data_IF_639575180790
#
_entry.id   IF_639575180790
#
_cell.length_a   1.000
_cell.length_b   1.000
_cell.length_c   1.000
_cell.angle_alpha   90.00
_cell.angle_beta   90.00
_cell.angle_gamma   90.00
#
_symmetry.space_group_name_H-M   'P 1'
#
loop_
_entity.id
_entity.type
_entity.pdbx_description
1 polymer ?
#
# COMPACT_ATOMS: atom_id res chain seq x y z
N UNK A 1 -11.54 27.10 0.00
CA UNK A 1 -12.95 26.49 -0.17
C UNK A 1 -12.88 26.03 -1.60
N UNK A 2 -13.07 24.80 -1.84
CA UNK A 2 -13.49 24.56 -3.01
C UNK A 2 -13.80 22.80 -2.80
N UNK A 3 -14.47 22.69 -2.04
CA UNK A 3 -15.08 21.16 -1.14
C UNK A 3 -15.99 20.80 -2.47
N UNK A 4 -16.71 21.29 -3.47
CA UNK A 4 -17.63 20.39 -4.32
C UNK A 4 -17.45 19.94 -4.94
N UNK A 5 -16.40 20.03 -6.53
CA UNK A 5 -15.89 19.49 -7.35
C UNK A 5 -15.32 18.06 -7.29
N UNK A 6 -14.41 18.58 -5.76
CA UNK A 6 -13.68 16.74 -5.50
C UNK A 6 -14.35 15.70 -4.97
N UNK A 7 -15.10 15.77 -4.14
CA UNK A 7 -16.18 15.51 -3.10
C UNK A 7 -17.05 14.90 -4.01
N UNK A 8 -17.85 15.59 -5.05
CA UNK A 8 -18.91 14.87 -6.59
C UNK A 8 -17.95 14.29 -6.76
N UNK A 9 -16.70 14.31 -7.12
CA UNK A 9 -15.73 13.19 -7.59
C UNK A 9 -15.33 11.80 -7.36
N UNK A 10 -15.53 12.13 -6.24
CA UNK A 10 -15.19 10.63 -5.70
C UNK A 10 -16.57 10.18 -5.44
N UNK A 11 -17.44 10.60 -4.89
CA UNK A 11 -18.86 10.06 -5.05
C UNK A 11 -18.87 8.92 -6.58
N UNK A 12 -19.24 9.80 -7.56
CA UNK A 12 -19.25 9.27 -8.64
C UNK A 12 -18.23 8.07 -8.83
N UNK A 13 -16.92 7.83 -8.37
CA UNK A 13 -15.87 6.95 -8.81
C UNK A 13 -16.06 5.58 -7.51
N UNK A 14 -16.98 6.38 -6.29
CA UNK A 14 -17.20 5.02 -5.31
C UNK A 14 -18.49 4.30 -6.34
N UNK A 15 -19.36 4.87 -6.90
CA UNK A 15 -20.63 4.47 -7.12
C UNK A 15 -20.37 3.33 -8.02
N UNK A 16 -18.95 3.89 -9.32
CA UNK A 16 -19.07 3.32 -10.12
C UNK A 16 -17.88 1.65 -9.62
N UNK A 17 -17.01 1.57 -8.30
CA UNK A 17 -16.29 1.37 -7.75
C UNK A 17 -17.53 0.09 -7.49
N UNK A 18 -18.44 0.78 -6.50
CA UNK A 18 -19.72 -0.24 -5.80
C UNK A 18 -19.89 -1.04 -7.04
N UNK A 19 -20.76 -0.64 -8.19
CA UNK A 19 -21.17 -1.23 -9.12
C UNK A 19 -20.01 -2.10 -9.82
N UNK A 20 -19.62 -2.06 -9.98
CA UNK A 20 -18.04 -2.93 -10.02
C UNK A 20 -17.73 -4.32 -9.39
N UNK A 21 -17.97 -3.63 -8.06
CA UNK A 21 -17.86 -5.15 -7.07
C UNK A 21 -18.96 -6.31 -7.00
N UNK A 22 -19.64 -5.40 -7.88
CA UNK A 22 -21.66 -6.03 -7.28
C UNK A 22 -21.24 -7.16 -9.08
N UNK A 23 -20.94 -6.72 -9.87
CA UNK A 23 -21.31 -7.19 -11.06
C UNK A 23 -20.02 -8.24 -11.08
N UNK A 24 -18.83 -8.12 -10.64
CA UNK A 24 -17.97 -9.19 -10.81
C UNK A 24 -18.00 -10.19 -9.73
N UNK A 25 -19.30 -10.17 -8.59
CA UNK A 25 -19.67 -11.53 -8.35
C UNK A 25 -20.46 -12.44 -9.34
N UNK A 26 -20.53 -11.61 -9.86
CA UNK A 26 -21.76 -12.44 -11.54
C UNK A 26 -21.24 -12.81 -12.46
N UNK A 27 -20.01 -11.97 -12.99
CA UNK A 27 -19.36 -12.29 -14.41
C UNK A 27 -17.66 -11.23 -13.97
N UNK A 28 -16.90 -12.14 -13.48
CA UNK A 28 -15.40 -11.04 -13.13
C UNK A 28 -15.18 -10.72 -14.73
N UNK A 29 -15.25 -12.00 -15.22
CA UNK A 29 -14.05 -11.51 -16.81
C UNK A 29 -14.95 -10.02 -17.44
N UNK A 30 -16.21 -10.22 -17.80
CA UNK A 30 -16.45 -8.71 -18.22
C UNK A 30 -16.76 -7.59 -17.05
N UNK A 31 -16.73 -8.11 -16.08
CA UNK A 31 -16.96 -6.91 -14.92
C UNK A 31 -15.75 -5.77 -14.96
N UNK A 32 -14.69 -6.63 -14.93
CA UNK A 32 -13.14 -6.46 -14.75
C UNK A 32 -12.58 -5.43 -16.34
N UNK A 33 -12.99 -5.77 -17.51
CA UNK A 33 -13.28 -5.55 -18.71
C UNK A 33 -13.93 -3.90 -19.13
N UNK A 34 -14.97 -4.20 -18.22
CA UNK A 34 -16.13 -2.96 -18.49
C UNK A 34 -15.40 -1.79 -17.20
N UNK A 35 -14.66 -2.10 -15.95
CA UNK A 35 -13.76 -1.36 -14.86
C UNK A 35 -12.88 -0.76 -15.78
N UNK A 36 -11.96 -1.49 -16.39
CA UNK A 36 -11.09 -0.94 -17.16
C UNK A 36 -11.50 -0.27 -18.23
N UNK A 37 -12.55 -0.19 -19.12
CA UNK A 37 -12.91 0.73 -19.97
C UNK A 37 -13.29 2.09 -19.27
N UNK A 38 -14.46 1.76 -18.55
CA UNK A 38 -14.62 2.94 -17.56
C UNK A 38 -13.67 4.14 -17.29
N UNK A 39 -12.83 3.18 -16.00
CA UNK A 39 -11.16 4.06 -16.19
C UNK A 39 -10.26 4.52 -17.18
N UNK A 40 -10.27 4.45 -18.02
CA UNK A 40 -9.60 4.92 -19.31
C UNK A 40 -10.42 5.98 -19.46
N UNK A 41 -11.52 5.91 -19.55
CA UNK A 41 -12.25 7.28 -20.02
C UNK A 41 -12.23 8.00 -18.68
N UNK A 42 -12.15 7.86 -17.58
CA UNK A 42 -11.29 8.97 -16.27
C UNK A 42 -10.44 9.32 -16.26
N UNK A 43 -9.63 8.34 -16.69
CA UNK A 43 -7.92 8.82 -16.92
C UNK A 43 -7.62 10.03 -16.82
N UNK A 44 -7.57 10.82 -16.41
CA UNK A 44 -6.57 12.08 -16.73
C UNK A 44 -5.19 12.05 -16.16
N UNK A 45 -4.94 11.64 -15.18
CA UNK A 45 -3.59 11.26 -14.80
C UNK A 45 -2.43 10.42 -15.38
N UNK A 46 -1.10 10.59 -15.34
CA UNK A 46 -0.41 9.57 -16.08
C UNK A 46 -0.42 8.29 -15.19
N UNK A 47 -0.74 8.24 -13.73
CA UNK A 47 -0.69 7.09 -13.12
C UNK A 47 -1.93 6.11 -13.60
N UNK A 48 -3.22 6.59 -13.83
CA UNK A 48 -4.56 6.31 -14.13
C UNK A 48 -4.23 5.54 -15.67
N UNK A 49 -3.78 6.15 -16.30
CA UNK A 49 -3.67 5.63 -17.96
C UNK A 49 -2.79 4.37 -18.04
N UNK A 50 -1.62 4.45 -17.28
CA UNK A 50 -0.73 3.66 -17.05
C UNK A 50 -1.49 2.33 -16.08
N UNK A 51 -1.96 2.21 -15.44
CA UNK A 51 -2.71 1.17 -14.46
C UNK A 51 -3.92 0.54 -15.37
N UNK A 52 -4.31 1.33 -16.03
CA UNK A 52 -5.80 0.57 -16.70
C UNK A 52 -4.97 -0.38 -17.78
N UNK A 53 -3.95 0.37 -18.63
CA UNK A 53 -3.12 -0.17 -19.65
C UNK A 53 -2.72 -1.19 -19.17
N UNK A 54 -1.99 -1.20 -18.28
CA UNK A 54 -1.76 -2.58 -17.34
C UNK A 54 -2.73 -3.72 -16.83
N UNK A 55 -3.91 -3.33 -16.88
CA UNK A 55 -5.13 -4.03 -15.88
C UNK A 55 -6.18 -4.58 -16.90
N UNK A 56 -5.64 -4.14 -18.46
CA UNK A 56 -6.31 -4.65 -19.72
C UNK A 56 -5.19 -5.71 -20.02
N UNK A 57 -3.53 -5.49 -20.08
CA UNK A 57 -3.10 -6.09 -20.60
C UNK A 57 -2.86 -7.84 -19.96
N UNK A 58 -3.46 -7.55 -18.16
CA UNK A 58 -3.13 -8.86 -17.67
C UNK A 58 -4.15 -9.76 -17.21
N UNK A 59 -5.06 -9.22 -18.00
CA UNK A 59 -6.56 -9.81 -18.14
C UNK A 59 -7.43 -10.39 -19.54
N UNK A 60 -6.16 -9.69 -20.95
CA UNK A 60 -6.51 -10.25 -22.29
C UNK A 60 -6.91 -11.60 -22.18
N UNK A 61 -5.85 -12.52 -21.12
CA UNK A 61 -6.42 -13.87 -20.85
C UNK A 61 -7.62 -14.52 -20.65
N UNK A 62 -8.09 -15.00 -20.92
CA UNK A 62 -9.95 -15.09 -20.67
C UNK A 62 -9.42 -16.56 -19.52
N UNK A 63 -8.29 -17.25 -19.44
CA UNK A 63 -8.05 -18.21 -18.49
C UNK A 63 -6.90 -17.76 -17.57
N UNK A 64 -6.61 -16.69 -17.28
CA UNK A 64 -5.35 -15.80 -16.55
C UNK A 64 -5.88 -16.32 -15.03
N UNK A 65 -5.33 -16.68 -14.07
CA UNK A 65 -5.56 -17.13 -12.67
C UNK A 65 -6.33 -15.82 -11.95
N UNK A 66 -5.83 -14.87 -12.45
CA UNK A 66 -6.08 -13.67 -11.96
C UNK A 66 -7.46 -13.18 -11.72
N UNK A 67 -8.78 -13.84 -12.68
CA UNK A 67 -10.25 -14.15 -12.41
C UNK A 67 -10.64 -14.59 -11.25
N UNK A 68 -10.00 -15.72 -10.91
CA UNK A 68 -10.51 -16.33 -9.68
C UNK A 68 -9.50 -15.24 -8.17
N UNK A 69 -8.38 -14.81 -8.04
CA UNK A 69 -7.82 -14.16 -7.25
C UNK A 69 -8.98 -12.61 -7.29
N UNK A 70 -9.99 -12.28 -8.40
CA UNK A 70 -11.06 -11.27 -8.36
C UNK A 70 -12.06 -11.83 -7.54
N UNK A 71 -12.49 -13.09 -7.77
CA UNK A 71 -13.85 -13.37 -7.29
C UNK A 71 -13.58 -13.94 -5.84
N UNK A 72 -12.04 -14.18 -5.25
CA UNK A 72 -12.20 -14.35 -4.24
C UNK A 72 -11.99 -12.93 -3.46
N UNK A 73 -10.94 -11.95 -4.04
CA UNK A 73 -11.01 -10.73 -3.34
C UNK A 73 -12.56 -10.42 -2.96
N UNK A 74 -13.78 -10.40 -3.62
CA UNK A 74 -15.27 -10.49 -3.73
C UNK A 74 -16.15 -11.05 -2.91
N UNK A 75 -15.35 -12.34 -2.50
CA UNK A 75 -16.74 -13.37 -1.76
C UNK A 75 -15.94 -13.22 -0.30
N UNK A 76 -14.77 -13.30 -0.07
CA UNK A 76 -13.94 -13.39 1.37
C UNK A 76 -13.77 -12.12 2.01
N UNK A 77 -14.10 -11.30 1.00
CA UNK A 77 -14.31 -9.47 1.84
C UNK A 77 -15.24 -8.71 1.95
N UNK A 78 -15.46 -7.60 2.74
CA UNK A 78 -16.04 -7.57 2.97
C UNK A 78 -16.42 -6.16 1.61
N UNK A 79 -17.44 -6.09 1.02
CA UNK A 79 -17.60 -4.91 0.09
C UNK A 79 -17.08 -3.55 0.25
N UNK A 80 -17.66 -3.24 1.57
CA UNK A 80 -17.26 -1.70 1.56
C UNK A 80 -16.03 -1.58 1.96
N UNK A 81 -15.41 -2.46 2.65
CA UNK A 81 -13.58 -2.42 2.93
C UNK A 81 -13.11 -2.78 1.05
N UNK A 82 -13.43 -3.09 0.71
CA UNK A 82 -12.74 -3.43 -0.61
C UNK A 82 -13.11 -1.52 -1.05
N UNK A 83 -14.62 -1.59 -1.54
CA UNK A 83 -14.56 -0.08 -1.81
C UNK A 83 -13.85 1.20 -1.43
N UNK A 84 -13.78 1.04 -0.12
CA UNK A 84 -13.00 2.05 1.05
C UNK A 84 -11.75 2.40 0.87
N UNK A 85 -10.74 1.11 0.63
CA UNK A 85 -9.67 0.69 0.82
C UNK A 85 -9.14 0.99 -0.64
N UNK A 86 -9.71 0.27 -1.47
CA UNK A 86 -9.70 0.62 -3.54
C UNK A 86 -9.68 2.35 -4.18
N UNK A 87 -10.78 2.91 -3.33
CA UNK A 87 -10.78 4.28 -3.88
C UNK A 87 -9.79 5.37 -2.69
N UNK A 88 -9.31 5.01 -1.80
CA UNK A 88 -8.22 5.57 -1.16
C UNK A 88 -7.27 5.58 -1.54
N UNK A 89 -6.68 4.09 -2.13
CA UNK A 89 -5.25 4.04 -2.96
C UNK A 89 -5.57 4.54 -4.15
N UNK A 90 -6.21 4.35 -5.69
CA UNK A 90 -6.57 4.49 -6.55
C UNK A 90 -6.93 6.17 -6.70
N UNK A 91 -7.84 6.56 -5.82
CA UNK A 91 -8.19 8.35 -6.28
C UNK A 91 -7.69 8.61 -5.38
N UNK A 92 -7.91 8.91 -3.81
CA UNK A 92 -7.25 9.68 -2.87
C UNK A 92 -6.21 9.58 -2.64
N UNK A 93 -5.00 8.82 -3.07
CA UNK A 93 -3.54 8.99 -3.05
C UNK A 93 -3.41 9.04 -4.09
N UNK A 94 -3.59 7.88 -5.02
CA UNK A 94 -2.66 7.96 -6.95
C UNK A 94 -3.10 9.42 -7.38
N UNK A 95 -4.12 9.98 -7.28
CA UNK A 95 -4.79 10.90 -8.50
C UNK A 95 -4.86 12.39 -7.31
N UNK A 96 -5.42 12.42 -6.33
CA UNK A 96 -5.56 13.66 -5.86
C UNK A 96 -4.47 13.94 -5.14
N UNK A 97 -3.88 13.15 -4.36
CA UNK A 97 -2.84 12.97 -3.34
C UNK A 97 -1.51 13.29 -4.71
N UNK A 98 -1.37 12.46 -5.41
CA UNK A 98 -0.33 12.74 -6.73
C UNK A 98 -0.73 14.30 -7.61
N UNK A 99 -2.20 15.02 -7.44
CA UNK A 99 -1.76 16.41 -7.83
C UNK A 99 -1.21 16.95 -7.12
N UNK A 100 -1.71 17.27 -5.57
CA UNK A 100 -0.74 17.94 -4.48
C UNK A 100 0.56 18.31 -4.49
N UNK A 101 0.83 16.34 -4.56
CA UNK A 101 2.41 16.17 -4.74
C UNK A 101 3.08 17.15 -5.87
N UNK A 102 2.68 17.49 -7.20
CA UNK A 102 2.89 17.31 -8.18
C UNK A 102 3.03 18.99 -8.11
N UNK A 103 1.74 19.80 -7.54
CA UNK A 103 2.26 21.30 -7.18
C UNK A 103 2.98 21.76 -5.87
N UNK A 104 3.42 20.68 -4.98
CA UNK A 104 4.44 21.36 -3.88
C UNK A 104 5.88 20.90 -4.76
N UNK A 105 5.90 20.00 -5.26
CA UNK A 105 7.37 19.40 -6.15
C UNK A 105 7.58 21.05 -6.79
N UNK A 106 6.53 21.00 -7.26
CA UNK A 106 6.99 22.36 -8.89
C UNK A 106 7.09 23.97 -7.95
N UNK A 107 6.92 23.91 -6.49
CA UNK A 107 6.62 25.33 -5.78
C UNK A 107 8.13 25.29 -5.30
N UNK A 108 8.18 23.85 -4.49
CA UNK A 108 9.41 23.89 -3.44
C UNK A 108 10.16 23.44 -3.90
N UNK A 109 10.57 22.97 -5.21
CA UNK A 109 11.82 22.15 -6.02
C UNK A 109 12.12 20.84 -4.97
N UNK A 110 11.76 20.57 -3.82
CA UNK A 110 11.50 19.05 -3.20
C UNK A 110 10.97 18.06 -3.87
N UNK A 111 11.09 16.89 -3.59
CA UNK A 111 10.67 15.71 -4.00
C UNK A 111 9.61 15.14 -2.46
N UNK A 112 8.21 14.31 -3.11
CA UNK A 112 7.53 14.43 -1.72
C UNK A 112 7.23 12.64 -2.15
N UNK A 113 6.92 11.90 -1.19
CA UNK A 113 6.97 10.17 -1.14
C UNK A 113 5.36 10.28 -1.40
N UNK A 114 4.47 9.47 -2.35
CA UNK A 114 3.71 9.03 -2.22
C UNK A 114 2.96 8.66 -1.24
N UNK A 115 3.60 7.60 -0.16
CA UNK A 115 3.29 7.13 1.19
C UNK A 115 4.57 6.94 2.30
N UNK A 116 4.47 7.24 3.49
CA UNK A 116 5.22 6.95 4.26
C UNK A 116 5.60 5.47 5.06
N UNK A 117 6.56 5.09 5.41
CA UNK A 117 7.03 3.87 5.57
C UNK A 117 7.71 3.98 6.89
N UNK A 118 6.65 3.29 8.18
CA UNK A 118 6.61 3.52 9.57
C UNK A 118 6.64 2.58 10.25
N UNK A 119 7.70 2.09 10.95
CA UNK A 119 8.16 0.70 11.85
C UNK A 119 7.60 1.70 13.29
N UNK A 120 6.26 0.81 13.58
CA UNK A 120 5.75 1.53 15.00
C UNK A 120 6.27 0.02 16.10
N UNK A 121 6.43 0.63 17.17
CA UNK A 121 6.59 -0.28 18.30
C UNK A 121 5.64 0.36 19.85
N UNK A 122 4.46 0.18 19.69
CA UNK A 122 3.75 0.91 20.91
C UNK A 122 4.01 1.35 22.15
N UNK A 123 5.68 1.10 22.13
CA UNK A 123 6.96 1.19 23.53
C UNK A 123 7.85 2.35 23.25
N UNK A 124 8.04 2.89 21.92
CA UNK A 124 8.68 3.43 21.35
C UNK A 124 8.79 4.91 21.53
N UNK A 125 9.62 5.64 20.98
CA UNK A 125 9.79 6.92 21.35
C UNK A 125 8.87 7.66 20.25
N UNK A 126 8.62 7.11 18.94
CA UNK A 126 7.75 7.29 18.24
C UNK A 126 6.23 6.99 18.34
N UNK A 127 5.47 7.72 19.33
CA UNK A 127 4.33 7.32 19.87
C UNK A 127 3.05 7.84 18.92
N UNK A 128 1.81 7.52 19.64
CA UNK A 128 0.67 7.86 18.65
C UNK A 128 0.23 9.05 18.42
N UNK A 129 0.93 9.86 19.22
CA UNK A 129 0.94 10.98 18.72
C UNK A 129 1.32 11.93 17.99
N UNK A 130 2.75 11.69 17.72
CA UNK A 130 3.53 11.59 16.95
C UNK A 130 3.50 10.88 15.20
N UNK A 131 2.83 9.83 15.03
CA UNK A 131 2.54 9.45 14.19
C UNK A 131 1.06 10.14 13.57
N UNK A 132 0.08 10.53 14.28
CA UNK A 132 -0.79 11.41 14.25
C UNK A 132 -0.64 12.45 13.44
N UNK A 133 0.48 13.16 13.86
CA UNK A 133 1.10 14.34 13.22
C UNK A 133 1.77 14.27 12.13
N UNK A 134 2.08 13.19 12.36
CA UNK A 134 3.21 12.89 10.68
C UNK A 134 1.76 12.88 9.82
N UNK A 135 0.76 11.91 9.69
CA UNK A 135 -0.24 12.17 9.52
C UNK A 135 -1.31 12.86 9.12
N UNK A 136 -1.36 13.97 9.62
CA UNK A 136 -1.70 15.25 9.30
C UNK A 136 -1.22 16.41 8.52
N UNK A 137 0.04 16.05 8.59
CA UNK A 137 1.04 17.06 7.57
C UNK A 137 1.56 16.33 6.79
N UNK A 138 1.18 15.02 6.11
CA UNK A 138 1.36 14.22 4.96
C UNK A 138 0.26 14.74 4.42
N UNK A 139 -0.72 14.76 5.01
CA UNK A 139 -2.47 15.05 3.76
C UNK A 139 -2.30 16.12 3.40
N UNK A 140 -1.71 17.44 4.30
CA UNK A 140 -1.53 18.43 3.46
C UNK A 140 -0.45 18.31 2.38
N UNK A 141 0.47 17.75 2.46
CA UNK A 141 1.17 17.71 1.11
C UNK A 141 0.89 16.42 -0.17
N UNK A 142 -0.12 16.00 0.13
CA UNK A 142 -0.42 14.82 -0.76
C UNK A 142 -0.54 13.56 -0.70
N UNK A 143 0.12 12.90 0.58
CA UNK A 143 0.24 11.87 1.39
C UNK A 143 -0.90 11.12 2.10
N UNK A 144 -1.42 10.41 1.05
CA UNK A 144 -3.14 9.84 1.58
C UNK A 144 -2.80 7.93 2.20
N UNK A 145 -1.70 7.56 1.70
CA UNK A 145 -0.79 5.99 1.83
C UNK A 145 -0.23 6.28 3.24
N UNK A 146 0.00 5.14 4.15
CA UNK A 146 0.96 5.01 4.94
C UNK A 146 0.78 3.20 5.27
N UNK A 147 2.54 2.85 5.10
CA UNK A 147 2.79 1.25 5.14
C UNK A 147 3.19 1.32 7.05
N UNK A 148 2.35 0.88 7.97
CA UNK A 148 3.16 0.40 9.15
C UNK A 148 3.65 -0.70 9.63
N UNK A 149 5.17 -1.40 9.38
CA UNK A 149 5.22 -2.09 10.23
C UNK A 149 5.12 -2.21 11.68
N UNK A 150 4.18 -2.77 12.06
CA UNK A 150 4.39 -3.09 13.38
C UNK A 150 5.48 -4.12 14.38
N UNK A 151 6.26 -3.55 15.12
CA UNK A 151 6.97 -4.88 15.41
C UNK A 151 6.87 -5.42 16.80
N UNK A 152 5.52 -5.13 17.47
CA UNK A 152 4.63 -5.85 18.37
C UNK A 152 3.71 -5.62 18.45
N UNK A 153 2.95 -6.58 18.59
CA UNK A 153 1.04 -6.81 18.47
C UNK A 153 0.58 -5.59 19.71
N UNK A 154 0.05 -4.50 19.82
CA UNK A 154 -0.34 -3.54 20.97
C UNK A 154 -2.00 -4.55 21.73
N UNK A 155 -0.85 -4.26 22.53
CA UNK A 155 -2.18 -4.57 24.13
C UNK A 155 -3.23 -4.19 24.00
N UNK A 156 -3.31 -2.06 23.87
CA UNK A 156 -4.85 -1.92 23.76
C UNK A 156 -4.83 -1.43 21.66
N UNK A 157 -5.68 -1.47 20.98
CA UNK A 157 -5.71 -1.05 19.73
C UNK A 157 -6.60 -0.04 19.75
N UNK A 158 -6.98 0.04 21.24
CA UNK A 158 -7.96 2.01 20.96
C UNK A 158 -8.01 2.86 20.15
N UNK A 159 -6.58 3.58 20.33
CA UNK A 159 -5.57 4.33 19.76
C UNK A 159 -5.53 4.79 18.05
N UNK A 160 -5.17 3.43 17.84
CA UNK A 160 -4.70 3.07 16.92
C UNK A 160 -5.43 2.78 15.61
N UNK A 161 -6.73 2.56 16.60
CA UNK A 161 -8.48 2.30 15.83
C UNK A 161 -9.27 3.53 15.43
N UNK A 162 -9.06 4.34 16.18
CA UNK A 162 -9.49 6.01 16.70
C UNK A 162 -8.49 6.76 15.66
N UNK A 163 -7.60 6.47 15.05
CA UNK A 163 -6.72 7.39 14.20
C UNK A 163 -6.88 6.80 12.67
N UNK A 164 -7.23 5.44 12.63
CA UNK A 164 -7.75 4.76 11.34
C UNK A 164 -8.96 5.36 10.68
N UNK A 165 -10.19 5.16 11.97
CA UNK A 165 -11.25 6.13 11.73
C UNK A 165 -11.08 7.66 11.48
N UNK A 166 -10.29 7.81 12.52
CA UNK A 166 -10.48 9.77 12.30
C UNK A 166 -9.78 9.99 10.42
N UNK A 167 -8.83 9.63 10.08
CA UNK A 167 -8.01 9.42 8.72
C UNK A 167 -8.46 8.38 7.91
N UNK A 168 -10.26 8.45 7.73
CA UNK A 168 -10.90 6.99 7.02
C UNK A 168 -10.88 7.61 5.60
N UNK A 169 -10.19 8.42 5.13
CA UNK A 169 -9.74 8.86 3.43
C UNK A 169 -8.26 8.75 3.51
N UNK A 170 -7.62 8.10 4.47
CA UNK A 170 -6.65 7.42 3.81
C UNK A 170 -6.32 5.91 4.06
N UNK A 171 -4.98 5.41 3.49
CA UNK A 171 -5.30 4.08 2.82
C UNK A 171 -4.44 3.22 4.32
N UNK A 172 -3.97 2.40 5.12
CA UNK A 172 -3.22 1.85 5.84
C UNK A 172 -3.08 0.38 5.36
N UNK A 173 -1.77 0.54 5.18
CA UNK A 173 -0.90 -1.04 4.84
C UNK A 173 -0.43 -1.55 6.29
N UNK A 174 -1.36 -2.34 7.36
CA UNK A 174 -0.36 -2.70 8.47
C UNK A 174 0.10 -3.69 8.34
N UNK A 175 1.79 -3.89 8.29
CA UNK A 175 2.45 -5.44 8.81
C UNK A 175 2.70 -5.70 9.67
N UNK A 176 1.64 -7.05 10.06
CA UNK A 176 1.76 -7.13 11.38
C UNK A 176 2.82 -8.24 11.31
N UNK A 177 3.37 -8.50 13.07
CA UNK A 177 4.85 -9.12 13.14
C UNK A 177 3.90 -10.92 13.63
N UNK A 178 4.98 -11.64 13.66
CA UNK A 178 4.52 -12.82 13.64
C UNK A 178 4.39 -13.48 14.97
N UNK A 179 3.36 -12.99 15.55
CA UNK A 179 2.17 -12.97 16.61
C UNK A 179 0.85 -13.68 16.24
N UNK A 180 0.53 -14.36 17.23
CA UNK A 180 -0.94 -14.52 16.60
C UNK A 180 -2.09 -13.55 17.15
N UNK A 181 -2.94 -13.09 16.00
CA UNK A 181 -3.92 -12.41 16.75
C UNK A 181 -4.80 -13.27 17.40
N UNK A 182 -5.49 -12.26 18.72
CA UNK A 182 -6.86 -12.82 19.14
C UNK A 182 -8.18 -12.35 18.57
N UNK A 183 -9.02 -12.72 18.43
CA UNK A 183 -10.30 -12.84 18.18
C UNK A 183 -11.22 -11.33 18.32
N UNK A 184 -11.11 -10.88 19.10
CA UNK A 184 -11.47 -9.39 19.81
C UNK A 184 -10.81 -8.20 18.96
N UNK A 185 -8.96 -8.42 18.73
CA UNK A 185 -8.10 -7.72 17.68
C UNK A 185 -8.82 -7.88 16.59
N UNK A 186 -8.94 -9.05 16.05
CA UNK A 186 -9.73 -8.96 14.47
C UNK A 186 -10.96 -8.32 14.47
N UNK A 187 -11.74 -8.80 15.30
CA UNK A 187 -12.84 -8.08 15.31
C UNK A 187 -12.76 -6.27 15.46
N UNK A 188 -12.04 -5.73 16.02
CA UNK A 188 -11.72 -4.66 16.54
C UNK A 188 -11.04 -3.62 14.56
N UNK A 189 -10.56 -4.57 14.24
CA UNK A 189 -9.83 -4.32 12.70
C UNK A 189 -10.94 -4.20 11.76
N UNK A 190 -11.60 -5.54 11.85
CA UNK A 190 -12.50 -5.63 10.80
C UNK A 190 -13.40 -4.11 10.59
N UNK A 191 -13.59 -3.13 11.96
CA UNK A 191 -14.55 -2.17 11.39
C UNK A 191 -13.94 -0.98 11.23
N UNK A 192 -12.39 -1.19 10.59
CA UNK A 192 -11.34 -0.11 10.00
C UNK A 192 -11.38 -0.59 8.50
N UNK A 193 -12.23 -0.14 7.14
CA UNK A 193 -12.55 -0.26 5.90
C UNK A 193 -11.37 0.33 5.37
N UNK A 194 -10.44 0.85 6.13
CA UNK A 194 -9.60 1.88 4.83
C UNK A 194 -8.05 0.55 5.36
N UNK A 195 -8.14 -0.02 6.01
CA UNK A 195 -6.86 -1.21 6.12
C UNK A 195 -6.86 -2.11 5.23
N UNK A 196 -5.96 -2.40 4.69
CA UNK A 196 -4.95 -3.66 4.26
C UNK A 196 -4.29 -4.46 5.67
N UNK A 197 -4.11 -5.77 5.67
CA UNK A 197 -3.62 -6.20 7.05
C UNK A 197 -2.82 -7.09 6.77
N UNK A 198 -1.31 -7.30 6.57
CA UNK A 198 -0.49 -8.40 6.10
C UNK A 198 0.04 -9.28 7.20
N UNK A 199 -0.20 -10.27 7.11
CA UNK A 199 0.58 -11.20 8.25
C UNK A 199 1.71 -11.63 7.40
N UNK A 200 2.83 -11.99 8.16
CA UNK A 200 4.18 -12.34 7.99
C UNK A 200 4.37 -14.03 7.79
N UNK A 201 4.37 -14.38 6.32
CA UNK A 201 4.90 -15.92 6.15
C UNK A 201 5.53 -16.25 7.26
N UNK A 202 5.48 -16.58 8.48
CA UNK A 202 6.04 -17.05 9.56
C UNK A 202 5.09 -17.97 10.55
N UNK A 203 5.49 -18.57 11.46
CA UNK A 203 4.36 -19.85 12.31
C UNK A 203 2.68 -18.91 12.28
N UNK A 204 2.60 -17.90 12.93
CA UNK A 204 1.81 -17.21 13.42
C UNK A 204 0.48 -16.97 12.25
N UNK A 205 1.31 -17.10 10.63
CA UNK A 205 0.18 -16.51 9.44
C UNK A 205 -0.97 -17.16 8.76
N UNK A 206 -1.11 -18.61 9.06
CA UNK A 206 -2.15 -19.51 8.59
C UNK A 206 -2.91 -19.17 9.58
N UNK A 207 -2.97 -19.01 10.81
CA UNK A 207 -4.33 -18.73 12.14
C UNK A 207 -4.91 -16.96 11.79
N UNK A 208 -3.84 -16.17 11.16
CA UNK A 208 -4.13 -14.95 11.40
C UNK A 208 -4.48 -14.35 10.09
N UNK A 209 -4.08 -15.21 9.04
CA UNK A 209 -5.20 -14.85 7.50
C UNK A 209 -6.13 -15.44 8.14
N UNK A 210 -6.77 -16.82 8.42
CA UNK A 210 -7.77 -17.57 8.57
C UNK A 210 -9.10 -16.44 9.51
N UNK A 211 -7.90 -16.16 10.85
CA UNK A 211 -8.96 -15.01 11.58
C UNK A 211 -9.58 -13.57 10.58
N UNK A 212 -8.45 -13.18 10.04
CA UNK A 212 -9.17 -12.02 9.25
C UNK A 212 -9.70 -12.10 8.63
N UNK A 213 -9.74 -13.23 7.69
CA UNK A 213 -10.97 -13.60 6.58
C UNK A 213 -12.76 -14.04 7.21
N UNK A 214 -12.04 -14.78 8.40
CA UNK A 214 -13.62 -14.79 8.88
C UNK A 214 -14.22 -13.64 9.09
N UNK A 215 -13.75 -12.87 9.55
CA UNK A 215 -13.78 -11.04 10.09
C UNK A 215 -13.78 -10.39 8.41
N UNK A 216 -13.93 -11.21 7.46
CA UNK A 216 -14.04 -10.44 6.42
C UNK A 216 -13.84 -9.00 5.98
N UNK A 217 -12.17 -9.39 6.46
CA UNK A 217 -10.91 -8.26 6.58
C UNK A 217 -10.30 -8.46 5.56
N UNK A 218 -9.47 -7.04 4.57
CA UNK A 218 -8.65 -7.13 3.27
C UNK A 218 -7.14 -7.74 3.94
N UNK A 219 -7.02 -9.00 3.77
CA UNK A 219 -6.78 -9.49 4.17
C UNK A 219 -4.69 -9.39 3.04
N UNK A 220 -3.69 -9.91 3.86
CA UNK A 220 -2.55 -10.26 2.74
C UNK A 220 -1.42 -10.72 3.50
N UNK A 221 -0.74 -11.39 3.03
CA UNK A 221 0.71 -12.08 2.87
C UNK A 221 1.96 -11.22 2.89
N UNK A 222 2.75 -11.20 3.82
CA UNK A 222 4.26 -11.12 3.16
C UNK A 222 5.44 -11.82 3.78
N UNK A 223 6.17 -11.80 2.99
CA UNK A 223 7.58 -12.77 3.07
C UNK A 223 8.78 -11.65 2.91
N UNK A 224 9.91 -12.21 4.15
CA UNK A 224 10.97 -11.12 4.55
C UNK A 224 12.11 -12.25 3.43
N UNK A 225 12.32 -12.11 2.54
CA UNK A 225 13.54 -12.44 1.58
C UNK A 225 14.84 -12.00 1.87
N UNK A 226 16.27 -13.12 1.62
CA UNK A 226 17.03 -12.27 1.36
C UNK A 226 17.82 -12.52 -0.32
N UNK A 227 18.46 -14.03 -0.71
CA UNK A 227 18.50 -14.31 -2.24
C UNK A 227 17.94 -15.22 -2.14
N UNK A 228 16.25 -15.05 -2.25
CA UNK A 228 15.48 -15.89 -3.10
C UNK A 228 15.30 -15.75 -4.50
N UNK A 229 15.78 -16.97 -5.27
CA UNK A 229 16.04 -17.61 -6.68
C UNK A 229 14.18 -17.03 -6.81
N UNK A 230 13.65 -17.88 -8.31
CA UNK A 230 12.44 -18.15 -8.63
C UNK A 230 11.63 -19.04 -8.35
N UNK A 231 12.27 -20.27 -7.89
CA UNK A 231 12.05 -21.25 -6.90
C UNK A 231 11.36 -21.18 -5.83
N UNK A 232 12.14 -20.69 -4.80
CA UNK A 232 11.19 -20.03 -4.01
C UNK A 232 10.04 -18.95 -4.10
N UNK A 233 10.34 -18.09 -5.11
CA UNK A 233 9.10 -17.12 -5.22
C UNK A 233 8.06 -17.68 -5.82
N UNK A 234 7.97 -18.83 -6.28
CA UNK A 234 6.84 -19.62 -6.89
C UNK A 234 6.43 -20.55 -6.24
N UNK A 235 7.17 -21.33 -4.73
CA UNK A 235 6.31 -21.66 -3.89
C UNK A 235 6.15 -20.72 -2.54
N UNK A 236 5.96 -19.91 -2.91
CA UNK A 236 5.11 -18.92 -1.84
C UNK A 236 4.32 -18.44 -2.24
N UNK A 237 4.27 -17.97 -3.83
CA UNK A 237 3.01 -17.87 -4.34
C UNK A 237 1.79 -19.14 -4.34
N UNK A 238 2.33 -20.14 -4.22
CA UNK A 238 1.45 -21.73 -4.25
C UNK A 238 1.03 -22.19 -3.04
N UNK A 239 1.78 -21.40 -1.97
CA UNK A 239 1.30 -21.78 -0.77
C UNK A 239 0.56 -20.50 0.54
N UNK A 240 0.75 -19.62 -0.66
CA UNK A 240 0.04 -18.22 -0.07
C UNK A 240 -1.30 -18.15 -0.04
N UNK A 241 -1.61 -18.14 1.51
CA UNK A 241 -3.17 -18.34 2.15
C UNK A 241 -4.22 -16.86 1.11
N UNK A 242 -3.62 -15.59 1.08
CA UNK A 242 -3.79 -14.34 0.88
C UNK A 242 -3.96 -14.25 -0.96
N UNK A 243 -4.97 -13.60 -1.51
CA UNK A 243 -5.16 -12.78 -2.90
C UNK A 243 -3.70 -12.01 -3.41
N UNK A 244 -3.09 -11.50 -2.09
CA UNK A 244 -1.92 -10.46 -2.07
C UNK A 244 -1.00 -11.18 -1.41
N UNK A 245 0.24 -10.79 -1.95
CA UNK A 245 1.31 -11.37 -1.01
C UNK A 245 2.69 -9.70 -1.83
N UNK A 246 3.42 -9.63 -0.42
CA UNK A 246 4.45 -8.78 -0.79
C UNK A 246 5.69 -9.47 -0.15
N UNK A 247 6.85 -8.64 -1.21
CA UNK A 247 7.98 -8.86 -0.57
C UNK A 247 8.60 -7.90 -0.30
N UNK A 248 9.31 -8.23 0.95
CA UNK A 248 10.09 -7.41 1.71
C UNK A 248 11.67 -8.13 1.79
N UNK A 249 12.60 -7.10 1.50
CA UNK A 249 13.95 -7.65 1.74
C UNK A 249 14.36 -7.83 3.04
N UNK A 250 15.05 -8.93 3.65
CA UNK A 250 15.88 -8.69 4.78
C UNK A 250 16.75 -7.18 4.74
N UNK A 251 17.35 -6.85 6.21
CA UNK A 251 18.21 -5.86 5.77
C UNK A 251 19.43 -6.12 5.28
N UNK A 252 20.03 -7.22 5.33
CA UNK A 252 21.63 -7.78 4.49
C UNK A 252 21.48 -8.10 3.06
N UNK A 253 19.77 -7.79 2.43
CA UNK A 253 19.61 -8.09 1.03
C UNK A 253 20.24 -7.49 0.08
N UNK A 254 21.53 -7.72 -0.63
CA UNK A 254 22.29 -7.42 -1.81
C UNK A 254 21.02 -6.55 -2.62
N UNK A 255 21.35 -5.39 -3.41
CA UNK A 255 20.45 -4.80 -4.17
C UNK A 255 20.65 -5.25 -5.72
N UNK A 256 21.24 -6.16 -5.65
CA UNK A 256 21.27 -7.17 -7.20
C UNK A 256 20.51 -7.85 -6.71
N UNK A 257 20.14 -9.08 -5.36
CA UNK A 257 18.73 -9.74 -5.41
C UNK A 257 17.91 -9.23 -5.44
N UNK A 258 17.54 -8.32 -4.77
CA UNK A 258 16.39 -6.94 -5.38
C UNK A 258 15.35 -6.69 -6.19
N UNK A 259 16.53 -6.48 -7.20
CA UNK A 259 16.34 -6.16 -8.85
C UNK A 259 15.98 -7.52 -9.12
N UNK A 260 16.73 -8.39 -9.35
CA UNK A 260 16.29 -9.79 -9.42
C UNK A 260 15.74 -10.60 -9.06
N UNK A 261 14.81 -10.19 -8.06
CA UNK A 261 13.67 -10.65 -7.48
C UNK A 261 12.14 -9.87 -7.69
N UNK A 262 12.41 -8.71 -8.14
CA UNK A 262 11.72 -7.18 -8.77
C UNK A 262 11.38 -7.71 -9.89
N UNK A 263 12.29 -7.93 -10.57
CA UNK A 263 12.09 -8.50 -12.58
C UNK A 263 11.53 -9.68 -12.44
N UNK A 264 11.80 -10.67 -11.50
CA UNK A 264 11.13 -11.87 -11.42
C UNK A 264 9.63 -11.93 -11.33
N UNK A 265 9.15 -11.02 -9.92
CA UNK A 265 7.87 -10.86 -9.64
C UNK A 265 6.95 -9.69 -10.94
N UNK A 266 7.72 -8.95 -12.17
CA UNK A 266 7.13 -8.26 -12.60
C UNK A 266 6.44 -9.33 -13.91
N UNK A 267 7.50 -10.50 -14.07
CA UNK A 267 7.38 -11.09 -15.32
C UNK A 267 6.01 -12.34 -14.81
N UNK A 268 6.06 -13.21 -13.62
CA UNK A 268 4.77 -13.35 -13.19
C UNK A 268 3.89 -12.76 -12.75
N UNK A 269 3.86 -11.38 -13.17
CA UNK A 269 2.57 -10.64 -13.01
C UNK A 269 2.20 -10.73 -14.85
N UNK A 270 2.76 -10.51 -15.37
CA UNK A 270 1.78 -11.09 -16.96
C UNK A 270 1.88 -12.32 -17.23
N UNK A 271 2.28 -13.29 -16.43
CA UNK A 271 2.15 -14.88 -17.03
C UNK A 271 2.23 -15.13 -15.39
N UNK A 272 0.96 -15.60 -14.72
CA UNK A 272 0.34 -15.53 -13.52
C UNK A 272 0.15 -16.81 -13.83
N UNK A 273 0.82 -18.00 -12.93
CA UNK A 273 0.58 -19.43 -12.65
C UNK A 273 -0.14 -19.43 -11.47
N UNK A 274 -0.88 -18.72 -10.44
CA UNK A 274 -1.48 -18.79 -9.18
C UNK A 274 -2.29 -17.32 -9.03
N UNK A 275 -3.59 -18.07 -8.46
CA UNK A 275 -4.32 -16.40 -7.68
C UNK A 275 -4.17 -15.78 -7.07
N UNK A 276 -2.74 -15.37 -6.77
CA UNK A 276 -2.07 -14.11 -5.98
C UNK A 276 -1.34 -13.43 -6.56
N UNK A 277 -1.64 -12.07 -6.43
CA UNK A 277 -0.86 -11.01 -7.08
C UNK A 277 1.16 -10.63 -5.99
N UNK A 278 1.46 -10.81 -6.85
CA UNK A 278 3.19 -10.40 -5.86
C UNK A 278 3.15 -8.91 -6.70
N UNK A 279 3.56 -8.58 -4.84
CA UNK A 279 4.54 -7.03 -5.17
C UNK A 279 5.89 -6.96 -4.56
N UNK A 280 6.25 -6.50 -5.28
CA UNK A 280 8.19 -6.25 -4.61
C UNK A 280 8.05 -5.20 -4.14
N UNK A 281 7.60 -4.83 -2.09
CA UNK A 281 7.05 -3.74 -2.35
C UNK A 281 7.61 -2.16 -2.44
N UNK A 282 9.19 -2.47 -2.21
CA UNK A 282 10.26 -1.46 -2.33
C UNK A 282 10.16 -0.86 -3.97
N UNK A 283 10.28 -1.99 -5.37
CA UNK A 283 10.46 -1.56 -6.39
C UNK A 283 9.20 -1.22 -7.18
N UNK A 284 8.02 -1.61 -6.76
CA UNK A 284 6.70 -0.96 -7.01
C UNK A 284 6.34 0.42 -6.14
N UNK A 285 6.79 0.26 -4.74
CA UNK A 285 6.49 1.63 -4.49
C UNK A 285 7.29 2.77 -5.54
N UNK A 286 8.87 2.21 -5.98
CA UNK A 286 9.69 3.38 -6.47
C UNK A 286 9.49 3.50 -7.97
N UNK A 287 8.87 2.58 -8.24
CA UNK A 287 7.82 2.88 -9.66
C UNK A 287 7.04 3.84 -9.54
N UNK A 288 6.00 3.26 -8.61
CA UNK A 288 4.66 4.17 -8.37
C UNK A 288 4.68 5.64 -8.35
N UNK A 289 5.94 6.00 -7.30
CA UNK A 289 6.39 7.44 -7.30
C UNK A 289 6.66 8.09 -8.24
N UNK A 290 7.91 7.27 -9.42
CA UNK A 290 8.27 7.94 -10.61
C UNK A 290 7.02 8.06 -10.83
N UNK A 291 6.01 7.34 -11.67
CA UNK A 291 4.70 7.30 -12.16
C UNK A 291 4.19 8.56 -11.89
N UNK A 292 3.83 9.00 -10.63
CA UNK A 292 3.63 10.57 -10.13
C UNK A 292 4.37 11.80 -10.41
N UNK A 293 5.33 12.01 -9.79
CA UNK A 293 6.12 12.65 -10.02
C UNK A 293 7.33 13.08 -11.26
N UNK A 294 7.66 11.69 -11.53
CA UNK A 294 8.69 11.95 -12.13
C UNK A 294 10.14 11.43 -11.82
N UNK A 295 10.20 11.53 -10.10
CA UNK A 295 10.94 11.31 -9.26
C UNK A 295 10.70 10.34 -8.73
N UNK A 296 11.63 9.49 -7.63
CA UNK A 296 11.78 8.71 -6.54
C UNK A 296 11.56 8.94 -5.10
N UNK A 297 11.35 9.07 -4.32
CA UNK A 297 11.09 9.41 -2.86
C UNK A 297 10.78 8.78 -1.84
N UNK A 298 11.74 8.02 -0.90
CA UNK A 298 11.19 6.67 -0.02
C UNK A 298 11.80 7.09 1.14
N UNK A 299 10.78 7.43 2.24
CA UNK A 299 10.56 7.74 3.57
C UNK A 299 10.42 6.78 4.06
N UNK A 300 11.54 6.01 5.05
CA UNK A 300 11.09 5.53 6.08
C UNK A 300 11.71 5.93 7.72
N UNK A 301 10.79 5.30 8.65
CA UNK A 301 10.68 6.20 9.95
C UNK A 301 11.19 4.60 10.75
N UNK A 302 11.54 4.20 11.74
CA UNK A 302 12.08 3.51 12.61
C UNK A 302 11.15 3.95 13.91
N UNK A 303 10.81 3.14 15.06
CA UNK A 303 9.85 3.00 16.21
C UNK A 303 10.41 4.31 16.85
N UNK A 304 11.96 4.59 17.07
CA UNK A 304 12.65 5.80 17.54
C UNK A 304 12.26 6.92 16.78
N UNK A 305 11.75 7.05 15.50
CA UNK A 305 11.41 8.27 14.93
C UNK A 305 13.13 8.54 14.48
N UNK A 306 13.78 7.29 14.13
CA UNK A 306 14.89 8.14 13.17
C UNK A 306 14.75 7.51 11.50
N UNK A 307 15.11 8.75 11.14
CA UNK A 307 15.07 8.37 9.75
C UNK A 307 16.86 8.21 8.84
N UNK A 308 17.24 7.04 8.17
CA UNK A 308 18.60 6.82 7.82
C UNK A 308 18.62 7.82 6.65
N UNK A 309 20.13 8.75 6.84
CA UNK A 309 20.49 9.28 6.11
C UNK A 309 21.50 8.57 5.00
N UNK A 310 21.98 9.32 3.71
CA UNK A 310 22.91 9.05 3.08
C UNK A 310 24.21 9.20 3.94
N UNK A 311 25.46 8.60 3.79
CA UNK A 311 26.20 8.49 4.54
C UNK A 311 26.52 7.93 6.07
N UNK A 312 25.44 7.30 6.43
CA UNK A 312 25.22 6.67 7.52
C UNK A 312 24.75 7.47 9.15
N UNK A 313 24.79 8.45 8.47
CA UNK A 313 24.06 9.66 9.87
C UNK A 313 22.37 9.64 9.80
N UNK A 314 21.78 9.67 10.26
CA UNK A 314 20.07 9.59 10.93
C UNK A 314 19.58 10.99 11.16
N UNK A 315 18.20 11.17 11.21
CA UNK A 315 17.40 12.41 11.40
C UNK A 315 16.20 11.96 12.37
N UNK A 316 16.48 12.66 13.70
CA UNK A 316 15.36 11.97 14.12
C UNK A 316 14.39 13.27 14.45
N UNK A 317 13.02 12.45 14.21
CA UNK A 317 11.44 13.32 14.51
C UNK A 317 10.79 13.65 15.50
N UNK A 318 11.23 13.22 16.65
CA UNK A 318 10.74 12.92 17.99
C UNK A 318 11.15 14.29 18.75
N UNK A 319 12.03 15.33 18.11
CA UNK A 319 12.55 16.73 18.24
C UNK A 319 11.73 17.65 18.58
N UNK A 320 11.60 18.86 19.49
CA UNK A 320 10.47 19.90 19.55
C UNK A 320 10.35 20.49 18.05
N UNK A 321 9.08 20.86 17.42
CA UNK A 321 8.87 21.94 16.41
C UNK A 321 9.26 21.09 14.85
N UNK A 322 9.69 19.89 14.87
CA UNK A 322 9.36 19.10 13.83
C UNK A 322 8.50 19.06 12.89
N UNK A 323 8.98 19.14 11.47
CA UNK A 323 7.72 18.92 10.52
C UNK A 323 8.36 18.34 9.18
N UNK A 324 7.16 17.64 8.99
CA UNK A 324 7.64 16.91 7.62
C UNK A 324 8.21 17.76 6.27
N UNK A 325 7.89 18.61 6.54
CA UNK A 325 8.32 19.74 4.88
C UNK A 325 10.11 20.07 5.18
N UNK A 326 10.55 20.14 6.56
CA UNK A 326 11.62 20.05 7.34
C UNK A 326 12.53 18.62 7.18
N UNK A 327 11.76 17.45 7.23
CA UNK A 327 12.09 16.10 6.71
C UNK A 327 12.68 16.19 5.28
N UNK A 328 11.64 17.04 4.56
CA UNK A 328 12.15 16.49 2.80
C UNK A 328 13.09 17.63 2.87
N UNK A 329 13.56 18.39 3.12
CA UNK A 329 14.44 19.44 2.67
C UNK A 329 15.98 18.82 3.42
N UNK A 330 15.63 17.86 4.98
CA UNK A 330 17.24 17.65 4.66
C UNK A 330 17.45 15.63 4.06
N UNK A 331 16.26 15.35 3.71
CA UNK A 331 16.11 13.94 2.76
C UNK A 331 16.51 14.48 1.69
N UNK A 332 16.30 16.22 0.60
CA UNK A 332 16.61 16.13 -0.60
C UNK A 332 18.10 15.74 -0.70
N UNK A 333 19.00 15.78 -0.29
CA UNK A 333 20.62 15.60 -0.92
C UNK A 333 20.23 13.80 -1.20
N UNK A 334 19.39 12.97 -0.36
CA UNK A 334 19.26 11.33 -0.68
C UNK A 334 18.51 11.30 -1.72
N UNK A 335 17.55 12.19 -1.91
CA UNK A 335 16.04 11.57 -3.20
C UNK A 335 16.67 11.98 -4.43
N UNK A 336 17.81 12.95 -4.78
CA UNK A 336 18.09 13.42 -5.83
C UNK A 336 18.75 12.66 -6.65
N UNK A 337 19.15 11.48 -6.37
CA UNK A 337 20.24 10.48 -7.24
C UNK A 337 19.51 9.20 -7.62
N UNK A 338 18.46 8.98 -8.00
CA UNK A 338 18.22 7.81 -8.63
C UNK A 338 16.94 7.58 -9.54
N UNK A 339 17.95 8.13 -10.80
CA UNK A 339 17.39 8.00 -12.17
C UNK A 339 17.37 6.70 -12.33
N UNK A 340 16.02 6.13 -12.58
CA UNK A 340 15.82 4.13 -12.76
C UNK A 340 17.07 4.43 -14.04
N UNK A 341 17.65 3.85 -14.65
CA UNK A 341 17.88 3.23 -15.59
C UNK A 341 17.24 2.27 -16.23
#
# INVERSE_FOLDING_TARGET
MSLKPEKFTRYLIEAAVNRGIKEMQEDPKRSVRKLADLGRQFARGRFQKNFFALSQTLLLDGNSPYYSLLSRLTEEIDHETLKKFGVNIGYTSWTYGAELIRAYEREHGLAVPWSLFIHYHPEGAFCLSRLEALIQEGRRLGIYTYCLCLEAVPEDWQGLISLFRRYDNSAFLIFLPDEELQEEQALLLSQCRNLLLSAEIAPSYRKNISLLRQNKCLAANHYYYSDSGREELQLRLKDCESPLLFFLPQKDTPPSARERLAESVYQIRYHPEHPVFPIELFADYKRIDYIISGRSCFLEIDSEGRIPLPGGASFCITQAGFSLSRLLQAAAPAVSCEALC
#
